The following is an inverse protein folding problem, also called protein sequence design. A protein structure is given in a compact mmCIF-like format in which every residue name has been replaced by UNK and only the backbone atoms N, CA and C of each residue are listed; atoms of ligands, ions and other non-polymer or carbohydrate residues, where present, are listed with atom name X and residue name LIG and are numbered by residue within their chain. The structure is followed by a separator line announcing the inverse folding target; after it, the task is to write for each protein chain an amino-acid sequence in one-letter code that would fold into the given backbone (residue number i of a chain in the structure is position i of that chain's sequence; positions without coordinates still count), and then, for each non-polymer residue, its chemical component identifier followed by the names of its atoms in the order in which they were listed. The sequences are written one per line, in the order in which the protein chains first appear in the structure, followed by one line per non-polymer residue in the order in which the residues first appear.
data_IF_637879610197
#
_entry.id   IF_637879610197
#
_cell.length_a   1.000
_cell.length_b   1.000
_cell.length_c   1.000
_cell.angle_alpha   90.00
_cell.angle_beta   90.00
_cell.angle_gamma   90.00
#
_symmetry.space_group_name_H-M   'P 1'
#
loop_
_entity.id
_entity.type
_entity.pdbx_description
1 polymer ?
#
# COMPACT_ATOMS: atom_id res chain seq x y z
N UNK A 1 0.65 4.52 -22.33
CA UNK A 1 1.23 5.02 -20.80
C UNK A 1 -0.10 4.58 -19.75
N UNK A 2 -1.49 4.60 -19.72
CA UNK A 2 -2.19 4.29 -19.09
C UNK A 2 -1.75 2.36 -18.20
N UNK A 3 -1.04 2.03 -18.98
CA UNK A 3 -0.75 0.10 -18.93
C UNK A 3 0.31 0.22 -17.42
N UNK A 4 0.75 1.43 -17.70
CA UNK A 4 2.14 1.27 -16.39
C UNK A 4 1.40 1.99 -15.19
N UNK A 5 0.31 3.03 -15.01
CA UNK A 5 -0.21 3.25 -14.03
C UNK A 5 -1.40 2.33 -13.22
N UNK A 6 -1.70 1.10 -14.32
CA UNK A 6 -2.77 0.06 -13.86
C UNK A 6 -2.69 0.27 -12.28
N UNK A 7 -1.61 -0.14 -11.95
CA UNK A 7 -1.52 -1.17 -10.40
C UNK A 7 -1.79 0.51 -9.37
N UNK A 8 -1.38 1.44 -9.40
CA UNK A 8 -1.48 2.41 -8.68
C UNK A 8 -2.64 2.95 -8.80
N UNK A 9 -3.70 3.43 -10.08
CA UNK A 9 -5.14 2.84 -9.85
C UNK A 9 -5.77 2.09 -9.05
N UNK A 10 -5.35 0.94 -9.33
CA UNK A 10 -6.42 -0.26 -8.46
C UNK A 10 -6.15 0.01 -7.27
N UNK A 11 -4.94 0.43 -6.97
CA UNK A 11 -4.11 0.81 -5.23
C UNK A 11 -4.76 2.23 -4.75
N UNK A 12 -5.47 3.06 -5.75
CA UNK A 12 -5.96 4.12 -5.18
C UNK A 12 -7.34 4.26 -5.50
N UNK A 13 -8.46 3.43 -5.45
CA UNK A 13 -9.25 2.74 -6.13
C UNK A 13 -9.94 2.06 -4.94
N UNK A 14 -8.52 0.75 -4.39
CA UNK A 14 -8.91 0.37 -3.12
C UNK A 14 -8.83 1.03 -2.09
N UNK A 15 -7.93 1.93 -1.40
CA UNK A 15 -7.66 3.05 -0.86
C UNK A 15 -9.10 3.98 -0.57
N UNK A 16 -9.77 4.02 -1.88
CA UNK A 16 -10.98 5.17 -2.12
C UNK A 16 -12.09 4.01 -1.38
N UNK A 17 -12.34 2.90 -1.72
CA UNK A 17 -13.08 1.93 -1.08
C UNK A 17 -13.16 2.18 0.27
N UNK A 18 -11.92 1.42 0.80
CA UNK A 18 -11.07 1.77 2.39
C UNK A 18 -12.31 2.81 3.02
N UNK A 19 -11.61 4.05 2.33
CA UNK A 19 -11.78 5.47 3.49
C UNK A 19 -13.63 5.76 3.18
N UNK A 20 -14.38 5.51 2.17
CA UNK A 20 -15.72 5.39 2.39
C UNK A 20 -16.11 4.23 3.45
N UNK A 21 -15.82 3.24 3.31
CA UNK A 21 -16.06 2.62 4.17
C UNK A 21 -16.04 3.04 5.66
N UNK A 22 -14.79 3.59 5.96
CA UNK A 22 -14.97 4.00 7.32
C UNK A 22 -15.32 5.20 7.59
N UNK A 23 -15.51 6.55 6.69
CA UNK A 23 -16.48 7.10 6.85
C UNK A 23 -17.68 7.16 6.75
N UNK A 24 -18.50 5.99 6.61
CA UNK A 24 -20.05 5.38 6.30
C UNK A 24 -19.59 5.03 7.92
N UNK A 25 -18.92 4.26 8.48
CA UNK A 25 -19.11 3.35 9.69
C UNK A 25 -20.26 4.44 10.51
N UNK A 26 -21.39 3.12 11.13
CA UNK A 26 -22.06 3.80 11.76
C UNK A 26 -22.18 4.34 12.82
N UNK A 27 -22.55 5.26 13.30
CA UNK A 27 -22.55 5.97 14.80
C UNK A 27 -23.50 5.49 15.53
N UNK A 28 -23.02 5.40 16.87
CA UNK A 28 -24.03 4.90 17.82
C UNK A 28 -24.92 6.14 17.89
N UNK A 29 -26.04 6.13 18.36
CA UNK A 29 -27.23 6.75 18.36
C UNK A 29 -27.47 6.51 19.84
N UNK A 30 -27.58 6.20 20.67
CA UNK A 30 -27.26 6.16 21.58
C UNK A 30 -27.43 6.96 22.93
N UNK A 31 -28.37 7.10 23.89
CA UNK A 31 -28.41 8.22 24.82
C UNK A 31 -27.25 8.23 25.88
N UNK A 32 -26.43 7.21 26.11
CA UNK A 32 -25.32 6.80 26.69
C UNK A 32 -24.09 6.36 25.59
N UNK A 33 -23.57 7.59 25.92
CA UNK A 33 -22.45 7.28 25.55
C UNK A 33 -21.01 6.90 26.41
N UNK A 34 -20.40 5.56 25.80
CA UNK A 34 -19.24 5.16 26.34
C UNK A 34 -17.93 5.85 25.80
N UNK A 35 -17.57 7.04 26.32
CA UNK A 35 -16.31 7.56 25.55
C UNK A 35 -15.16 6.88 26.32
N UNK A 36 -14.91 6.13 25.76
CA UNK A 36 -13.18 5.92 26.40
C UNK A 36 -11.86 7.26 26.31
N UNK A 37 -11.78 7.98 27.11
CA UNK A 37 -10.86 9.46 27.42
C UNK A 37 -9.53 8.77 26.30
N UNK A 38 -9.34 7.84 26.01
CA UNK A 38 -8.05 7.40 25.81
C UNK A 38 -7.91 7.63 24.30
N UNK A 39 -6.75 8.73 24.08
CA UNK A 39 -6.87 9.03 21.85
C UNK A 39 -5.96 7.93 21.72
N UNK A 40 -6.70 7.64 21.05
CA UNK A 40 -6.29 6.40 20.02
C UNK A 40 -5.22 7.15 18.98
N UNK A 41 -4.31 6.67 18.70
CA UNK A 41 -2.81 6.85 17.58
C UNK A 41 -2.90 6.30 16.21
N UNK A 42 -2.98 6.28 15.28
CA UNK A 42 -2.02 5.68 14.00
C UNK A 42 -1.19 4.19 14.81
N UNK A 43 0.00 4.52 15.36
CA UNK A 43 0.28 3.93 16.30
C UNK A 43 0.30 2.60 17.27
N UNK A 44 -1.13 2.87 17.56
CA UNK A 44 -1.83 1.69 18.28
C UNK A 44 -2.47 0.81 17.51
N UNK A 45 -2.89 1.48 16.34
CA UNK A 45 -3.25 0.54 15.68
C UNK A 45 -2.39 -0.12 14.24
N UNK A 46 -1.48 0.11 14.19
CA UNK A 46 -0.48 -0.29 13.25
C UNK A 46 0.74 -0.75 13.15
N UNK A 47 0.81 -2.29 12.85
CA UNK A 47 2.02 -2.76 13.40
C UNK A 47 3.09 -2.01 12.40
N UNK A 48 4.30 -1.30 13.43
CA UNK A 48 5.36 -0.98 12.66
C UNK A 48 6.18 -1.51 11.56
N UNK A 49 6.72 -2.67 11.84
CA UNK A 49 7.08 -3.02 10.15
C UNK A 49 6.27 -3.29 8.88
N UNK A 50 4.83 -3.16 8.53
CA UNK A 50 3.96 -3.13 7.64
C UNK A 50 4.21 -1.51 7.70
N UNK A 51 4.10 -0.66 8.05
CA UNK A 51 3.94 0.84 8.13
C UNK A 51 5.07 1.28 7.09
N UNK A 52 6.38 0.97 7.88
CA UNK A 52 7.75 0.92 7.49
C UNK A 52 7.91 0.70 6.01
N UNK A 53 7.59 -0.96 6.01
CA UNK A 53 7.39 -1.34 4.26
C UNK A 53 6.91 -0.62 3.19
N UNK A 54 5.86 -0.20 3.36
CA UNK A 54 4.77 0.76 2.41
C UNK A 54 6.06 1.68 2.13
N UNK A 55 6.06 2.62 3.10
CA UNK A 55 7.22 3.71 3.04
C UNK A 55 8.16 3.28 1.88
N UNK A 56 9.12 2.32 2.31
CA UNK A 56 10.05 1.88 1.65
C UNK A 56 9.91 1.19 0.65
N UNK A 57 8.47 0.73 0.40
CA UNK A 57 8.48 0.99 -1.29
C UNK A 57 8.23 1.89 -2.21
N UNK A 58 7.63 3.38 -1.76
CA UNK A 58 6.99 4.23 -2.11
C UNK A 58 8.42 4.80 -2.38
N UNK A 59 9.58 4.62 -1.15
CA UNK A 59 10.92 5.43 -1.53
C UNK A 59 11.18 4.22 -2.22
N UNK A 60 11.43 3.33 -2.81
CA UNK A 60 11.77 2.65 -3.67
C UNK A 60 11.44 2.99 -5.17
N UNK A 61 9.63 3.33 -5.49
CA UNK A 61 9.51 3.94 -7.14
C UNK A 61 10.22 4.92 -7.39
N UNK A 62 10.27 6.25 -5.72
CA UNK A 62 11.18 7.41 -6.33
C UNK A 62 12.58 7.13 -6.69
N UNK A 63 12.85 6.05 -6.03
CA UNK A 63 14.82 6.17 -6.26
C UNK A 63 14.80 5.29 -7.43
N UNK A 64 13.67 4.63 -8.23
CA UNK A 64 14.02 4.12 -9.62
C UNK A 64 13.26 5.00 -10.49
N UNK A 65 12.34 5.88 -10.34
CA UNK A 65 12.07 7.08 -11.34
C UNK A 65 13.04 7.71 -11.28
N UNK A 66 13.78 8.51 -9.95
CA UNK A 66 14.95 9.15 -10.41
C UNK A 66 15.83 8.72 -11.33
N UNK A 67 16.44 7.49 -10.79
CA UNK A 67 17.09 6.46 -11.72
C UNK A 67 17.29 6.73 -13.19
N UNK A 68 15.96 6.33 -13.49
CA UNK A 68 15.15 6.36 -14.94
C UNK A 68 15.43 7.48 -15.11
N UNK A 69 15.03 8.24 -14.81
CA UNK A 69 15.35 10.17 -15.21
C UNK A 69 16.69 10.46 -15.59
N UNK A 70 17.02 10.37 -14.53
CA UNK A 70 18.71 10.79 -14.84
C UNK A 70 19.71 9.67 -15.96
N UNK A 71 19.79 8.62 -15.98
CA UNK A 71 19.89 7.69 -17.00
C UNK A 71 19.38 7.92 -18.55
N UNK A 72 18.01 8.36 -18.37
CA UNK A 72 17.16 8.65 -19.67
C UNK A 72 17.87 9.37 -20.85
N UNK A 73 17.58 9.37 -22.05
CA UNK A 73 17.91 10.38 -23.18
C UNK A 73 17.53 12.06 -23.17
N UNK A 74 17.32 12.66 -23.89
CA UNK A 74 16.92 13.88 -24.00
C UNK A 74 14.93 13.93 -23.94
N UNK A 75 14.72 13.13 -24.50
CA UNK A 75 13.49 12.62 -25.17
C UNK A 75 12.86 11.79 -23.47
N UNK A 76 13.33 12.18 -22.48
CA UNK A 76 13.01 11.46 -21.11
C UNK A 76 12.36 10.26 -21.72
N UNK A 77 12.52 9.49 -22.49
CA UNK A 77 11.30 8.19 -23.06
C UNK A 77 12.42 6.94 -23.16
N UNK A 78 13.32 6.93 -23.50
CA UNK A 78 14.19 6.31 -23.82
C UNK A 78 15.89 6.22 -23.16
N UNK A 79 16.64 4.48 -23.05
CA UNK A 79 17.90 4.81 -23.04
C UNK A 79 18.89 4.78 -24.29
N UNK A 80 20.16 5.47 -24.26
CA UNK A 80 20.98 5.47 -25.28
C UNK A 80 22.73 4.57 -24.52
N UNK A 81 22.86 3.60 -25.32
CA UNK A 81 23.91 3.28 -24.99
C UNK A 81 24.80 3.52 -26.41
N UNK A 82 26.09 4.49 -25.92
CA UNK A 82 27.70 4.83 -26.95
C UNK A 82 28.30 3.66 -27.48
N UNK A 83 28.85 3.32 -27.98
CA UNK A 83 29.88 2.30 -28.28
C UNK A 83 30.89 3.14 -29.12
N UNK A 84 31.77 1.66 -29.41
CA UNK A 84 32.95 2.78 -30.40
C UNK A 84 32.10 2.36 -31.96
N UNK A 85 31.19 1.68 -32.15
CA UNK A 85 31.09 1.12 -33.26
C UNK A 85 29.74 1.91 -33.64
N UNK A 86 29.07 2.54 -32.90
CA UNK A 86 27.83 3.64 -32.99
C UNK A 86 27.10 3.71 -31.58
N UNK A 87 25.74 3.89 -32.03
CA UNK A 87 25.32 4.10 -30.66
C UNK A 87 23.50 3.22 -30.55
N UNK A 88 23.19 2.73 -30.05
CA UNK A 88 21.90 2.08 -29.69
C UNK A 88 21.14 2.94 -28.71
N UNK A 89 20.05 3.11 -29.34
CA UNK A 89 18.69 3.61 -28.54
C UNK A 89 17.53 2.91 -28.19
N UNK A 90 17.09 2.58 -27.19
CA UNK A 90 15.88 1.49 -26.94
C UNK A 90 14.66 2.46 -25.90
N UNK A 91 13.71 2.50 -26.23
CA UNK A 91 12.41 2.67 -25.59
C UNK A 91 11.36 1.53 -25.72
N UNK A 92 10.28 1.76 -24.87
CA UNK A 92 9.93 2.56 -23.68
C UNK A 92 11.14 2.69 -22.43
N UNK A 93 11.60 3.54 -22.22
CA UNK A 93 12.14 3.66 -20.85
C UNK A 93 11.79 4.69 -19.73
N UNK A 94 11.51 4.26 -18.12
CA UNK A 94 11.28 5.12 -17.43
C UNK A 94 11.95 6.56 -16.91
N UNK A 95 11.97 7.05 -17.90
CA UNK A 95 12.55 8.63 -17.54
C UNK A 95 11.41 9.54 -17.10
N UNK A 96 12.05 10.72 -17.60
CA UNK A 96 11.12 11.99 -16.66
C UNK A 96 9.54 11.81 -16.98
N UNK A 97 9.24 11.41 -18.33
CA UNK A 97 8.17 11.73 -19.03
C UNK A 97 6.71 10.63 -18.41
N UNK A 98 7.64 9.40 -18.25
CA UNK A 98 6.93 8.29 -17.22
C UNK A 98 6.96 8.20 -16.21
N UNK A 99 8.08 8.58 -15.57
CA UNK A 99 8.06 8.60 -14.32
C UNK A 99 7.78 9.63 -13.20
N UNK A 100 7.29 10.99 -13.86
CA UNK A 100 6.46 11.78 -13.56
C UNK A 100 5.29 11.38 -12.34
N UNK A 101 4.79 10.70 -13.48
CA UNK A 101 3.11 9.96 -12.82
C UNK A 101 3.64 9.07 -11.98
N UNK A 102 4.39 8.18 -12.63
CA UNK A 102 4.75 6.82 -10.97
C UNK A 102 5.29 7.54 -10.05
N UNK A 103 5.75 8.49 -9.90
CA UNK A 103 6.45 9.14 -8.51
C UNK A 103 5.05 9.66 -8.25
N UNK A 104 4.01 10.85 -8.67
CA UNK A 104 2.96 11.23 -8.06
C UNK A 104 2.23 9.95 -7.50
N UNK A 105 2.12 8.85 -8.51
CA UNK A 105 1.25 8.12 -7.81
C UNK A 105 1.55 7.31 -6.78
N UNK A 106 2.93 7.11 -6.52
CA UNK A 106 3.35 7.11 -5.06
C UNK A 106 3.45 7.36 -3.83
N UNK A 107 3.27 8.62 -4.08
CA UNK A 107 3.14 9.67 -3.05
C UNK A 107 1.56 9.49 -2.75
N UNK A 108 0.73 9.91 -3.42
CA UNK A 108 -0.59 9.36 -3.81
C UNK A 108 -0.98 7.84 -2.61
N UNK A 109 -0.29 7.16 -2.73
CA UNK A 109 -0.72 6.29 -2.27
C UNK A 109 -0.26 6.10 -1.07
N UNK A 110 1.23 6.00 -0.69
CA UNK A 110 1.85 6.45 0.57
C UNK A 110 0.95 7.18 1.64
N UNK A 111 0.53 8.37 0.99
CA UNK A 111 -0.32 9.47 2.20
C UNK A 111 -1.72 9.42 1.81
N UNK A 112 -1.89 8.77 1.11
CA UNK A 112 -3.71 8.40 1.05
C UNK A 112 -3.69 7.37 2.25
N UNK A 113 -2.42 6.16 2.19
CA UNK A 113 -3.00 4.97 3.36
C UNK A 113 -2.68 5.78 4.44
N UNK A 114 -1.57 6.56 4.56
CA UNK A 114 -1.77 7.39 6.14
C UNK A 114 -2.90 8.36 6.76
N UNK A 115 -3.70 8.53 5.27
CA UNK A 115 -5.15 9.32 5.38
C UNK A 115 -6.19 8.02 5.90
N UNK A 116 -6.27 7.06 4.89
CA UNK A 116 -7.07 5.99 5.38
C UNK A 116 -6.53 5.10 7.30
N UNK A 117 -5.74 4.83 7.08
CA UNK A 117 -4.98 4.48 8.51
C UNK A 117 -5.39 5.40 9.93
N UNK A 118 -5.69 6.80 9.61
CA UNK A 118 -5.80 7.96 10.49
C UNK A 118 -7.84 7.83 10.20
N UNK A 119 -8.34 7.58 9.83
CA UNK A 119 -9.69 7.14 9.87
C UNK A 119 -9.90 5.67 10.41
N UNK A 120 -9.02 4.76 10.44
CA UNK A 120 -9.26 3.43 11.47
C UNK A 120 -9.03 4.15 12.51
N UNK A 121 -7.88 4.74 12.77
CA UNK A 121 -7.70 5.30 14.10
C UNK A 121 -8.87 5.86 15.02
N UNK A 122 -9.55 6.67 14.33
CA UNK A 122 -10.42 7.66 15.02
C UNK A 122 -12.38 7.25 14.72
N UNK A 123 -12.14 5.71 14.00
CA UNK A 123 -13.58 5.82 13.63
C UNK A 123 -14.12 5.50 15.19
N UNK A 124 -15.43 5.48 15.46
CA UNK A 124 -16.36 5.09 16.81
C UNK A 124 -15.82 3.94 16.63
N UNK A 125 -15.69 3.65 18.07
CA UNK A 125 -16.19 2.36 19.16
C UNK A 125 -17.54 1.28 18.30
N UNK A 126 -17.12 0.02 17.99
CA UNK A 126 -18.14 -0.69 18.09
C UNK A 126 -18.98 -0.67 19.77
N UNK A 127 -20.65 -0.56 19.28
CA UNK A 127 -20.94 -0.63 20.70
C UNK A 127 -20.88 -2.26 21.44
N UNK A 128 -21.32 -2.06 22.41
CA UNK A 128 -21.25 -3.73 23.06
C UNK A 128 -20.26 -4.55 22.94
N UNK A 129 -19.18 -4.41 22.52
CA UNK A 129 -17.80 -4.92 22.64
C UNK A 129 -16.73 -4.53 23.66
N UNK A 130 -15.97 -5.71 23.71
CA UNK A 130 -14.78 -5.46 24.48
C UNK A 130 -13.60 -4.19 23.68
N UNK A 131 -13.04 -3.39 24.35
CA UNK A 131 -12.46 -2.65 24.11
C UNK A 131 -11.01 -3.39 23.30
N UNK A 132 -10.44 -4.28 23.96
CA UNK A 132 -9.52 -5.06 23.09
C UNK A 132 -10.06 -5.66 21.84
N UNK A 133 -11.37 -6.17 21.83
CA UNK A 133 -11.47 -6.53 20.67
C UNK A 133 -12.63 -5.61 19.37
N UNK A 134 -12.19 -4.35 19.75
CA UNK A 134 -12.58 -3.47 18.54
C UNK A 134 -11.05 -2.48 18.61
N UNK A 135 -10.33 -2.92 19.28
CA UNK A 135 -8.71 -2.42 18.69
C UNK A 135 -8.24 -3.81 18.09
N UNK A 136 -8.63 -4.69 18.08
CA UNK A 136 -7.90 -6.27 17.17
C UNK A 136 -8.77 -5.65 15.68
N UNK A 137 -9.83 -5.59 15.80
CA UNK A 137 -10.62 -4.72 14.66
C UNK A 137 -9.88 -4.41 14.00
N UNK A 138 -9.51 -2.82 14.45
CA UNK A 138 -8.70 -2.08 13.78
C UNK A 138 -7.65 -2.38 13.19
N UNK A 139 -6.41 -3.38 14.01
CA UNK A 139 -5.65 -3.66 13.54
C UNK A 139 -5.70 -4.71 12.36
N UNK A 140 -6.68 -5.44 11.81
CA UNK A 140 -7.22 -6.49 11.15
C UNK A 140 -7.17 -4.84 9.87
N UNK A 141 -7.92 -4.27 9.89
CA UNK A 141 -8.03 -3.03 9.09
C UNK A 141 -7.33 -2.52 8.70
N UNK A 142 -6.42 -2.05 9.88
CA UNK A 142 -5.19 -1.32 8.85
C UNK A 142 -3.80 -2.53 8.05
N UNK A 143 -4.01 -3.61 8.38
CA UNK A 143 -3.41 -4.96 8.11
C UNK A 143 -3.82 -5.08 6.35
N UNK A 144 -4.87 -4.96 6.61
CA UNK A 144 -5.41 -4.74 4.72
C UNK A 144 -5.18 -3.80 4.24
N UNK A 145 -5.47 -2.66 4.47
CA UNK A 145 -5.33 -1.11 3.77
C UNK A 145 -3.61 -1.28 3.54
N UNK A 146 -2.97 -1.69 4.86
CA UNK A 146 -1.53 -1.59 3.87
C UNK A 146 -0.90 -2.42 3.17
N UNK A 147 -1.54 -3.70 3.16
CA UNK A 147 -0.88 -5.01 1.68
C UNK A 147 -1.42 -4.70 0.70
N UNK A 148 -3.03 -4.35 0.38
CA UNK A 148 -3.17 -3.70 -0.65
C UNK A 148 -2.37 -2.69 -0.60
N UNK A 149 -1.97 -1.65 -0.67
CA UNK A 149 -1.00 -0.93 -0.87
C UNK A 149 0.28 -1.07 -1.47
N UNK A 150 0.87 -1.96 -0.66
CA UNK A 150 2.67 -2.71 -0.68
C UNK A 150 2.16 -3.40 -2.18
N UNK A 151 1.19 -4.12 -2.48
CA UNK A 151 0.97 -4.72 -3.50
C UNK A 151 1.01 -3.70 -5.09
N UNK A 152 0.13 -2.81 -4.67
CA UNK A 152 0.22 -1.70 -5.69
C UNK A 152 1.74 -1.22 -6.02
N UNK A 153 2.34 -0.50 -4.44
CA UNK A 153 4.09 -0.14 -4.77
C UNK A 153 4.77 -1.26 -4.91
N UNK A 154 4.49 -2.77 -4.75
CA UNK A 154 5.67 -3.52 -5.90
C UNK A 154 5.54 -3.80 -6.81
N UNK A 155 4.43 -3.64 -7.13
CA UNK A 155 4.20 -4.35 -8.59
C UNK A 155 4.44 -3.05 -9.41
N UNK A 156 3.82 -2.01 -9.26
CA UNK A 156 4.51 -0.66 -10.29
C UNK A 156 5.94 -0.60 -9.91
N UNK A 157 6.73 -0.82 -8.66
CA UNK A 157 8.13 -0.95 -8.85
C UNK A 157 8.96 -2.00 -9.58
N UNK A 158 8.19 -3.28 -9.78
CA UNK A 158 8.51 -4.27 -10.42
C UNK A 158 8.34 -3.86 -11.76
N UNK A 159 7.14 -3.32 -12.23
CA UNK A 159 6.63 -2.72 -13.71
C UNK A 159 7.84 -1.94 -14.22
N UNK A 160 7.82 -0.29 -13.15
CA UNK A 160 9.10 0.26 -13.58
C UNK A 160 10.61 -0.12 -13.96
N UNK A 161 11.11 -1.00 -12.50
CA UNK A 161 12.53 -1.78 -13.12
C UNK A 161 12.39 -3.10 -14.75
N UNK A 162 11.53 -3.80 -14.74
CA UNK A 162 11.32 -4.61 -15.62
C UNK A 162 11.41 -3.75 -16.95
N UNK A 163 10.50 -3.06 -17.48
CA UNK A 163 10.90 -1.78 -18.18
C UNK A 163 11.64 -1.12 -18.58
N UNK A 164 12.23 -0.79 -17.43
CA UNK A 164 13.13 -0.31 -17.49
C UNK A 164 15.07 -0.97 -18.01
N UNK A 165 14.66 -2.33 -17.60
CA UNK A 165 15.62 -3.45 -17.67
C UNK A 165 15.51 -3.97 -18.77
N UNK A 166 14.53 -3.63 -19.48
CA UNK A 166 14.21 -4.11 -20.82
C UNK A 166 14.44 -3.87 -22.31
N UNK A 167 14.23 -2.35 -21.59
CA UNK A 167 14.93 -1.43 -22.74
C UNK A 167 16.02 -1.17 -23.03
N UNK A 168 17.03 -1.22 -21.64
CA UNK A 168 18.59 -1.44 -21.30
C UNK A 168 19.29 -2.84 -22.04
N UNK A 169 18.84 -4.05 -21.95
CA UNK A 169 18.72 -4.92 -22.78
C UNK A 169 18.92 -4.87 -23.80
N UNK A 170 17.87 -3.81 -24.52
CA UNK A 170 17.71 -3.64 -25.99
C UNK A 170 18.80 -2.84 -26.44
N UNK A 171 19.31 -1.92 -25.55
CA UNK A 171 20.19 -1.16 -25.32
C UNK A 171 21.86 -1.71 -26.23
N UNK A 172 21.73 -2.66 -25.24
CA UNK A 172 22.87 -3.98 -25.20
C UNK A 172 23.83 -3.81 -23.82
N UNK A 173 22.99 -3.04 -22.69
CA UNK A 173 23.70 -3.18 -21.40
C UNK A 173 23.68 -4.58 -21.23
N UNK A 174 25.31 -4.64 -20.31
CA UNK A 174 25.40 -6.29 -20.00
C UNK A 174 25.01 -5.91 -18.67
N UNK A 175 24.73 -6.89 -18.26
CA UNK A 175 23.30 -7.44 -16.78
C UNK A 175 22.11 -6.87 -16.82
N UNK A 176 21.97 -5.98 -17.63
CA UNK A 176 20.30 -5.92 -17.73
C UNK A 176 19.29 -6.23 -17.74
N UNK A 177 19.63 -8.25 -17.79
CA UNK A 177 18.60 -9.25 -17.94
C UNK A 177 18.50 -9.78 -16.64
N UNK A 178 19.25 -9.59 -15.31
CA UNK A 178 19.62 -9.89 -14.33
C UNK A 178 18.35 -8.80 -13.60
N UNK A 179 18.36 -8.04 -13.56
CA UNK A 179 17.47 -6.91 -13.23
C UNK A 179 16.10 -7.12 -13.84
N UNK A 180 15.35 -7.84 -14.76
CA UNK A 180 14.37 -8.72 -15.12
C UNK A 180 14.16 -9.11 -13.73
N UNK A 181 14.59 -10.25 -13.44
CA UNK A 181 14.82 -11.03 -12.23
C UNK A 181 14.54 -10.67 -11.22
N UNK A 182 14.97 -9.39 -10.66
CA UNK A 182 15.06 -8.82 -9.69
C UNK A 182 13.49 -8.41 -9.78
N UNK A 183 12.98 -8.03 -10.88
CA UNK A 183 11.80 -7.29 -10.94
C UNK A 183 10.52 -8.01 -10.80
N UNK A 184 10.94 -9.79 -11.39
CA UNK A 184 9.82 -10.30 -11.12
C UNK A 184 10.42 -11.20 -9.34
N UNK A 185 10.91 -11.02 -9.05
CA UNK A 185 11.25 -12.03 -7.75
C UNK A 185 10.47 -10.61 -6.66
N UNK A 186 10.70 -9.28 -6.85
CA UNK A 186 9.99 -8.28 -6.36
C UNK A 186 8.54 -8.19 -6.53
N UNK A 187 8.13 -8.76 -7.82
CA UNK A 187 6.20 -8.64 -8.02
C UNK A 187 6.41 -9.60 -6.81
N UNK A 188 7.15 -11.13 -7.11
CA UNK A 188 6.39 -12.29 -6.39
C UNK A 188 6.77 -11.91 -4.77
N UNK A 189 7.80 -11.25 -4.19
CA UNK A 189 7.11 -11.02 -2.77
C UNK A 189 6.60 -10.12 -2.68
N UNK A 190 5.96 -9.10 -3.03
CA UNK A 190 4.57 -7.99 -3.13
C UNK A 190 3.45 -9.28 -2.99
N UNK A 191 3.03 -10.05 -3.95
CA UNK A 191 2.06 -10.91 -3.95
C UNK A 191 2.25 -11.43 -2.80
N UNK A 192 3.03 -12.09 -2.38
CA UNK A 192 3.35 -12.95 -1.04
C UNK A 192 3.11 -11.96 0.31
N UNK A 193 3.60 -11.24 0.16
CA UNK A 193 3.40 -10.11 1.33
C UNK A 193 1.53 -9.92 1.44
N UNK A 194 1.16 -9.91 0.61
CA UNK A 194 -0.46 -9.18 0.37
C UNK A 194 -1.44 -10.54 0.73
N UNK A 195 -1.31 -12.01 0.42
CA UNK A 195 -1.29 -12.79 0.68
C UNK A 195 -1.38 -13.92 1.99
N UNK A 196 -1.03 -13.27 2.84
CA UNK A 196 -0.83 -13.30 4.17
C UNK A 196 -1.94 -13.34 5.21
N UNK A 197 -2.21 -13.93 6.34
CA UNK A 197 -3.32 -13.59 6.64
C UNK A 197 -3.39 -12.49 7.68
N UNK A 198 -4.39 -11.61 7.82
CA UNK A 198 -4.52 -10.73 9.01
C UNK A 198 -4.87 -11.43 10.19
N UNK A 199 -4.18 -10.52 11.51
CA UNK A 199 -4.32 -11.06 12.77
C UNK A 199 -5.36 -11.90 12.98
N UNK A 200 -6.09 -12.43 13.46
CA UNK A 200 -7.74 -12.67 13.42
C UNK A 200 -7.47 -12.50 15.01
N UNK A 201 -9.02 -11.60 15.61
CA UNK A 201 -9.33 -11.08 16.58
C UNK A 201 -9.03 -11.75 17.70
N UNK A 202 -10.01 -13.33 17.47
CA UNK A 202 -10.07 -14.23 18.44
C UNK A 202 -8.64 -14.81 18.60
N UNK A 203 -7.49 -15.02 18.02
CA UNK A 203 -6.45 -15.57 18.31
C UNK A 203 -5.30 -14.81 19.31
N UNK A 204 -6.02 -13.50 19.56
CA UNK A 204 -5.37 -12.68 20.47
C UNK A 204 -5.87 -12.83 22.09
N UNK A 205 -6.76 -13.66 22.24
CA UNK A 205 -7.57 -13.99 23.19
C UNK A 205 -8.44 -13.43 24.10
N UNK A 206 -9.07 -12.66 22.98
CA UNK A 206 -10.27 -11.30 23.65
C UNK A 206 -11.76 -11.67 23.66
N UNK A 207 -11.52 -12.96 23.24
CA UNK A 207 -12.79 -13.83 23.36
C UNK A 207 -14.22 -13.13 22.66
N UNK A 208 -15.04 -13.99 22.09
CA UNK A 208 -16.25 -13.77 21.58
C UNK A 208 -16.86 -13.00 22.71
N UNK A 209 -17.35 -11.57 21.85
CA UNK A 209 -18.23 -10.90 22.58
C UNK A 209 -19.15 -11.45 23.81
N UNK A 210 -18.90 -10.93 24.91
CA UNK A 210 -19.86 -11.66 25.68
C UNK A 210 -21.68 -11.49 25.47
N UNK A 211 -21.92 -12.96 25.48
CA UNK A 211 -23.58 -12.92 25.57
C UNK A 211 -24.19 -11.93 26.15
N UNK A 212 -25.10 -10.97 25.36
CA UNK A 212 -25.80 -9.92 26.01
C UNK A 212 -26.75 -10.68 27.00
N UNK A 213 -26.04 -10.86 28.11
CA UNK A 213 -27.24 -11.46 29.02
C UNK A 213 -28.54 -10.32 28.95
N UNK A 214 -29.72 -10.95 28.03
CA UNK A 214 -30.95 -10.10 28.20
C UNK A 214 -31.22 -10.13 29.61
N UNK A 215 -31.36 -8.52 30.11
CA UNK A 215 -31.32 -8.50 31.60
C UNK A 215 -32.92 -9.14 31.99
N UNK A 216 -32.77 -9.61 33.44
CA UNK A 216 -33.72 -11.02 33.69
C UNK A 216 -34.69 -9.89 33.86
N UNK A 217 -35.99 -9.68 33.60
CA UNK A 217 -36.90 -9.01 34.27
C UNK A 217 -37.14 -9.32 35.47
N UNK A 218 -36.84 -7.95 36.34
CA UNK A 218 -37.43 -8.10 37.59
C UNK A 218 -38.81 -7.96 37.79
N UNK A 219 -39.71 -9.05 37.39
CA UNK A 219 -41.23 -9.01 37.87
C UNK A 219 -40.70 -8.62 39.71
N UNK A 220 -41.44 -7.74 40.03
CA UNK A 220 -42.11 -7.57 41.18
C UNK A 220 -43.07 -6.32 41.38
#
# INVERSE_FOLDING_TARGET
MLTGLTPAIVGAAFLGTHAVGELTWPRQRTAVRAATLQARSVRDVTPRGLRLLTWALGGLVLALVVIGGLTAGADGRSVTRVRVDGWSTAGPYPGWFYGAWLALAAVVLVAGSEGVLRLVARRPAVPRVASAWDLALRRTSAHRVLRGVQLALAVTAAGTLGVGANAAARAGYAGAASLVAVAVALALAGLWVAVQPAPDPDEDGTGSPAPVVAGARADA
#
